data_IF_091073809044
#
_entry.id   IF_091073809044
#
_cell.length_a   1.000
_cell.length_b   1.000
_cell.length_c   1.000
_cell.angle_alpha   90.00
_cell.angle_beta   90.00
_cell.angle_gamma   90.00
#
_symmetry.space_group_name_H-M   'P 1'
#
loop_
_entity.id
_entity.type
_entity.pdbx_description
1 polymer ?
#
# COMPACT_ATOMS: atom_id res chain seq x y z
N UNK A 1 -11.12 -6.72 16.96
CA UNK A 1 -10.45 -6.36 16.10
C UNK A 1 -9.03 -6.71 16.31
N UNK A 2 -8.47 -7.57 15.91
CA UNK A 2 -6.90 -7.79 15.77
C UNK A 2 -5.83 -6.84 15.14
N UNK A 3 -4.53 -6.61 15.92
CA UNK A 3 -4.07 -5.80 15.17
C UNK A 3 -3.34 -6.11 14.08
N UNK A 4 -3.21 -5.56 12.48
CA UNK A 4 -2.44 -6.13 11.54
C UNK A 4 -1.36 -5.07 10.95
N UNK A 5 -0.24 -5.88 11.21
CA UNK A 5 0.71 -5.06 10.15
C UNK A 5 1.07 -4.98 9.27
N UNK A 6 1.09 -4.06 8.10
CA UNK A 6 1.39 -4.15 6.96
C UNK A 6 2.78 -3.83 6.61
N UNK A 7 3.56 -4.04 6.09
CA UNK A 7 5.21 -4.56 5.71
C UNK A 7 5.07 -4.17 4.09
N UNK A 8 6.29 -3.00 3.39
CA UNK A 8 6.15 -2.97 2.51
C UNK A 8 7.34 -3.91 2.08
N UNK A 9 6.67 -4.82 1.03
CA UNK A 9 8.42 -5.77 0.73
C UNK A 9 9.01 -5.14 0.02
N UNK A 10 8.51 -4.79 -0.94
CA UNK A 10 9.14 -4.60 -2.53
C UNK A 10 8.22 -3.49 -3.68
N UNK A 11 8.81 -2.72 -4.49
CA UNK A 11 8.20 -1.28 -5.03
C UNK A 11 8.79 -1.66 -6.43
N UNK A 12 7.66 -1.98 -7.35
CA UNK A 12 7.72 -2.11 -8.60
C UNK A 12 7.27 -0.58 -9.20
N UNK A 13 8.52 -0.58 -10.32
CA UNK A 13 7.67 0.55 -11.46
C UNK A 13 8.98 0.26 -12.75
N UNK A 14 7.74 0.12 -13.77
CA UNK A 14 8.34 -0.09 -15.30
C UNK A 14 8.78 0.43 -16.36
N UNK A 15 9.79 1.50 -16.27
CA UNK A 15 10.21 2.44 -16.85
C UNK A 15 9.53 2.37 -18.26
N UNK A 16 10.00 1.69 -18.86
CA UNK A 16 9.12 1.37 -20.39
C UNK A 16 7.97 1.74 -20.55
N UNK A 17 6.95 1.03 -19.62
CA UNK A 17 5.57 1.46 -19.56
C UNK A 17 4.81 2.95 -19.38
N UNK A 18 5.53 3.41 -18.63
CA UNK A 18 5.77 4.98 -18.13
C UNK A 18 6.18 5.57 -19.44
N UNK A 19 7.19 5.02 -19.98
CA UNK A 19 7.22 6.70 -21.30
C UNK A 19 6.55 6.08 -22.47
N UNK A 20 5.88 4.98 -22.59
CA UNK A 20 4.27 4.37 -23.52
C UNK A 20 3.56 5.08 -23.33
N UNK A 21 2.91 5.19 -22.07
CA UNK A 21 1.81 5.52 -21.79
C UNK A 21 1.27 6.72 -20.86
N UNK A 22 2.84 7.55 -19.59
CA UNK A 22 2.16 8.15 -18.88
C UNK A 22 3.05 9.70 -20.00
N UNK A 23 2.50 11.19 -19.56
CA UNK A 23 2.49 12.00 -20.29
C UNK A 23 4.05 12.87 -20.00
N UNK A 24 4.15 12.26 -18.37
CA UNK A 24 5.75 13.07 -17.73
C UNK A 24 6.74 11.41 -17.98
N UNK A 25 6.12 10.51 -18.94
CA UNK A 25 7.30 8.79 -18.90
C UNK A 25 7.86 8.37 -17.87
N UNK A 26 9.16 8.10 -18.21
CA UNK A 26 9.77 7.78 -17.05
C UNK A 26 9.91 8.03 -15.97
N UNK A 27 10.15 9.62 -15.77
CA UNK A 27 10.46 11.28 -14.83
C UNK A 27 9.69 10.84 -13.31
N UNK A 28 7.97 10.33 -13.74
CA UNK A 28 7.32 10.30 -12.65
C UNK A 28 8.07 8.74 -11.80
N UNK A 29 8.97 8.53 -11.89
CA UNK A 29 9.76 6.91 -10.88
C UNK A 29 8.72 6.21 -9.91
N UNK A 30 9.31 5.39 -9.33
CA UNK A 30 8.26 4.74 -8.55
C UNK A 30 7.44 5.31 -7.20
N UNK A 31 6.35 4.75 -6.41
CA UNK A 31 6.10 5.53 -5.48
C UNK A 31 6.31 6.53 -4.55
N UNK A 32 6.36 7.57 -4.08
CA UNK A 32 6.99 8.45 -3.28
C UNK A 32 6.62 8.24 -1.96
N UNK A 33 5.71 7.68 -1.44
CA UNK A 33 5.12 7.55 -0.07
C UNK A 33 5.28 6.42 0.80
N UNK A 34 6.09 5.41 0.06
CA UNK A 34 5.79 4.34 0.98
C UNK A 34 7.42 3.83 0.30
N UNK A 35 7.88 3.61 1.21
CA UNK A 35 9.25 2.48 1.46
C UNK A 35 9.68 1.16 1.39
N UNK A 36 10.67 0.59 0.73
CA UNK A 36 10.74 -0.71 1.11
C UNK A 36 11.36 -0.73 2.72
N UNK A 37 10.53 -1.91 3.33
CA UNK A 37 10.98 -1.65 4.93
C UNK A 37 10.06 -1.20 5.89
N UNK A 38 9.44 -0.38 5.26
CA UNK A 38 8.19 0.38 5.76
C UNK A 38 6.81 -0.55 6.40
N UNK A 39 6.90 -0.20 7.41
CA UNK A 39 5.91 -1.58 8.67
C UNK A 39 4.65 -0.08 9.35
N UNK A 40 3.78 -0.66 9.06
CA UNK A 40 2.33 0.21 9.58
C UNK A 40 1.37 -0.81 9.87
N UNK A 41 1.16 -0.16 10.97
CA UNK A 41 -0.38 -0.98 12.13
C UNK A 41 -1.37 -0.75 12.21
N UNK A 42 -2.32 -1.19 11.51
CA UNK A 42 -3.64 -1.65 11.51
C UNK A 42 -4.41 -1.61 12.80
N UNK A 43 -5.30 -0.64 13.75
CA UNK A 43 -5.67 -0.88 14.72
C UNK A 43 -7.65 -1.13 14.61
N UNK A 44 -8.30 -0.94 13.10
CA UNK A 44 -9.25 -1.07 12.85
C UNK A 44 -9.86 -0.09 12.72
N UNK A 45 -11.18 0.09 12.61
CA UNK A 45 -12.48 1.08 13.12
C UNK A 45 -12.59 1.94 11.49
N UNK A 46 -12.08 1.15 10.90
CA UNK A 46 -11.64 1.40 9.25
C UNK A 46 -10.82 2.65 8.71
N UNK A 47 -10.57 3.53 9.89
CA UNK A 47 -9.10 3.66 9.87
C UNK A 47 -8.07 3.58 9.12
N UNK A 48 -7.56 4.44 7.97
CA UNK A 48 -5.93 4.35 7.22
C UNK A 48 -4.45 4.45 8.01
N UNK A 49 -3.76 3.75 8.34
CA UNK A 49 -2.84 3.72 9.42
C UNK A 49 -2.01 5.09 8.61
N UNK A 50 -1.55 6.17 9.62
CA UNK A 50 -1.13 7.41 9.60
C UNK A 50 0.53 7.00 8.76
N UNK A 51 0.56 7.95 8.24
CA UNK A 51 1.17 8.40 6.60
C UNK A 51 1.11 6.64 5.60
N UNK A 52 0.21 6.31 5.82
CA UNK A 52 0.24 5.72 4.59
C UNK A 52 -0.33 6.13 3.46
N UNK A 53 0.06 5.26 1.78
CA UNK A 53 -0.41 5.51 1.18
C UNK A 53 -1.99 5.78 1.05
N UNK A 54 -2.91 6.46 0.67
CA UNK A 54 -4.52 6.24 0.39
C UNK A 54 -4.69 5.82 -0.57
N UNK A 55 -3.66 5.43 -1.81
CA UNK A 55 -4.06 4.49 -3.03
C UNK A 55 -3.88 3.31 -2.72
N UNK A 56 -3.04 2.92 -2.16
CA UNK A 56 -2.69 1.63 -1.60
C UNK A 56 -3.53 1.13 -0.58
N UNK A 57 -3.97 1.82 0.08
CA UNK A 57 -4.62 1.32 1.40
C UNK A 57 -6.37 1.25 0.84
N UNK A 58 -6.48 1.69 -0.31
CA UNK A 58 -7.78 1.44 -1.16
C UNK A 58 -8.26 -0.24 -1.40
N UNK A 59 -7.28 -0.44 -2.21
CA UNK A 59 -6.37 -1.88 -2.47
C UNK A 59 -6.40 -2.81 -1.60
N UNK A 60 -5.85 -2.54 -0.47
CA UNK A 60 -5.72 -3.58 0.56
C UNK A 60 -6.94 -3.35 1.62
N UNK A 61 -7.66 -2.47 1.99
CA UNK A 61 -8.51 -2.46 2.74
C UNK A 61 -9.32 -3.57 3.35
N UNK A 62 -10.36 -3.97 2.34
CA UNK A 62 -10.66 -5.02 2.36
C UNK A 62 -9.94 -6.47 2.99
N UNK A 63 -8.30 -7.18 2.17
CA UNK A 63 -7.54 -7.58 3.52
C UNK A 63 -7.63 -7.36 4.49
N UNK A 64 -6.98 -6.36 4.73
CA UNK A 64 -6.78 -5.61 5.77
C UNK A 64 -7.53 -5.90 7.33
N UNK A 65 -8.82 -5.72 6.59
CA UNK A 65 -9.84 -5.63 7.55
C UNK A 65 -10.61 -6.51 7.85
N UNK A 66 -10.69 -7.62 6.95
CA UNK A 66 -10.74 -9.11 7.36
C UNK A 66 -9.57 -9.91 7.77
N UNK A 67 -8.88 -9.66 7.95
CA UNK A 67 -7.51 -10.31 8.99
C UNK A 67 -7.99 -9.79 10.03
N UNK A 68 -8.15 -8.21 10.29
CA UNK A 68 -8.43 -7.58 11.44
C UNK A 68 -9.82 -8.30 12.53
N UNK A 69 -10.70 -8.40 11.54
CA UNK A 69 -11.95 -9.00 12.11
C UNK A 69 -11.82 -10.73 12.59
N UNK A 70 -10.59 -11.44 12.27
CA UNK A 70 -10.70 -12.98 12.20
C UNK A 70 -10.91 -13.61 11.15
N UNK A 71 -11.29 -13.02 10.21
CA UNK A 71 -11.68 -13.83 8.99
C UNK A 71 -10.44 -14.33 8.46
N UNK A 72 -9.71 -15.80 8.69
CA UNK A 72 -8.73 -16.59 8.49
C UNK A 72 -8.35 -17.13 9.66
N UNK A 73 -9.16 -18.63 8.91
CA UNK A 73 -8.32 -19.85 9.39
C UNK A 73 -7.66 -20.67 7.96
#
# INVERSE_FOLDING_TARGET
MKKVKISVIRKEFYPEFADEYLTDGAEVGPCLLLNVGDEFIYDGGAEMPLNFCPWAWIDIYRGVNALSAGEGD
#
